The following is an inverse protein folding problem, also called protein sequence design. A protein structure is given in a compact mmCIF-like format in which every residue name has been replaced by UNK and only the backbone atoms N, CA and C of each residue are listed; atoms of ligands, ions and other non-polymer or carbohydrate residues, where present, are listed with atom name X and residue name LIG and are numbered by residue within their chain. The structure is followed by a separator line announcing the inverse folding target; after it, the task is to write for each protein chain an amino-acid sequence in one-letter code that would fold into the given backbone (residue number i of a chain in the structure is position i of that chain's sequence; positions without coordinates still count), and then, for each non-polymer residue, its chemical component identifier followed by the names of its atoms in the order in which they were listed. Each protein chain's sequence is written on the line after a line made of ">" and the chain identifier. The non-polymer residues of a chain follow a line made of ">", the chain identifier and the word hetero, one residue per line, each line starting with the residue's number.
data_IF_269342396864
#
_entry.id   IF_269342396864
#
_cell.length_a   1.000
_cell.length_b   1.000
_cell.length_c   1.000
_cell.angle_alpha   90.00
_cell.angle_beta   90.00
_cell.angle_gamma   90.00
#
_symmetry.space_group_name_H-M   'P 1'
#
loop_
_entity.id
_entity.type
_entity.pdbx_description
1 polymer ?
#
# COMPACT_ATOMS: atom_id res chain seq x y z
N UNK A 1 -1.87 -4.58 -11.06
CA UNK A 1 -1.11 -3.42 -11.39
C UNK A 1 0.15 -3.74 -11.24
N UNK A 2 1.05 -3.30 -12.41
CA UNK A 2 2.17 -3.19 -12.20
C UNK A 2 3.39 -2.02 -12.25
N UNK A 3 3.80 -1.52 -10.74
CA UNK A 3 4.23 -0.29 -10.48
C UNK A 3 5.52 -0.38 -10.61
N UNK A 4 6.30 0.57 -9.88
CA UNK A 4 7.72 0.86 -10.33
C UNK A 4 8.30 0.13 -8.59
N UNK A 5 7.67 -0.47 -7.82
CA UNK A 5 7.80 -1.05 -6.53
C UNK A 5 7.34 -2.78 -7.08
N UNK A 6 6.89 -2.98 -8.27
CA UNK A 6 6.29 -4.56 -8.40
C UNK A 6 5.02 -4.73 -8.51
N UNK A 7 4.88 -5.91 -8.90
CA UNK A 7 3.62 -6.56 -9.25
C UNK A 7 2.55 -6.50 -8.08
N UNK A 8 1.52 -6.01 -8.06
CA UNK A 8 0.29 -6.29 -7.31
C UNK A 8 -1.22 -6.99 -7.84
N UNK A 9 -1.56 -8.21 -6.81
CA UNK A 9 -2.31 -9.07 -6.83
C UNK A 9 -4.00 -8.66 -6.94
N UNK A 10 -4.84 -8.67 -6.99
CA UNK A 10 -6.08 -8.53 -6.71
C UNK A 10 -6.59 -10.15 -6.29
N UNK A 11 -6.81 -10.51 -4.73
CA UNK A 11 -6.94 -12.02 -4.16
C UNK A 11 -7.90 -12.23 -3.48
N UNK A 12 -8.69 -13.12 -3.33
CA UNK A 12 -9.63 -13.08 -2.02
C UNK A 12 -8.90 -13.84 -1.04
N UNK A 13 -9.08 -13.71 0.28
CA UNK A 13 -8.94 -14.02 1.65
C UNK A 13 -9.72 -14.98 1.87
N UNK A 14 -9.45 -16.30 2.21
CA UNK A 14 -10.48 -17.46 2.11
C UNK A 14 -10.76 -17.39 3.48
N UNK A 15 -10.04 -17.20 4.31
CA UNK A 15 -9.68 -17.43 5.74
C UNK A 15 -10.73 -16.07 6.29
N UNK A 16 -11.05 -15.28 5.52
CA UNK A 16 -11.71 -13.85 6.35
C UNK A 16 -13.19 -13.98 5.47
N UNK A 17 -13.75 -15.04 5.52
CA UNK A 17 -15.10 -14.54 4.85
C UNK A 17 -15.28 -14.04 3.13
N UNK A 18 -14.22 -14.60 2.78
CA UNK A 18 -14.04 -14.25 0.90
C UNK A 18 -13.41 -12.66 1.05
N UNK A 19 -12.97 -11.85 1.97
CA UNK A 19 -12.79 -10.07 1.70
C UNK A 19 -11.87 -10.28 0.74
N UNK A 20 -11.46 -9.13 0.01
CA UNK A 20 -10.82 -8.91 -1.20
C UNK A 20 -9.33 -8.16 -0.63
N UNK A 21 -8.43 -8.17 -0.87
CA UNK A 21 -7.00 -7.97 -0.60
C UNK A 21 -6.05 -7.59 -1.80
N UNK A 22 -5.21 -6.32 -1.52
CA UNK A 22 -4.02 -6.12 -2.70
C UNK A 22 -3.03 -6.67 -2.13
N UNK A 23 -2.03 -7.73 -2.94
CA UNK A 23 -1.32 -8.29 -2.67
C UNK A 23 -0.01 -8.39 -3.37
N UNK A 24 1.19 -7.04 -2.84
CA UNK A 24 2.00 -6.67 -3.25
C UNK A 24 3.13 -7.62 -3.31
N UNK A 25 3.86 -8.13 -4.19
CA UNK A 25 4.64 -9.44 -4.13
C UNK A 25 5.75 -8.16 -4.61
N UNK A 26 7.09 -8.22 -3.13
CA UNK A 26 8.00 -8.09 -3.02
C UNK A 26 9.32 -8.78 -3.23
N UNK A 27 10.13 -9.01 -4.22
CA UNK A 27 11.43 -9.66 -4.17
C UNK A 27 12.63 -9.20 -3.73
N UNK A 28 13.20 -9.85 -2.37
CA UNK A 28 14.18 -8.98 -1.46
C UNK A 28 15.69 -9.79 -1.63
N UNK A 29 16.69 -9.04 -2.34
CA UNK A 29 17.55 -9.94 -2.58
C UNK A 29 18.43 -10.23 -0.81
N UNK A 30 18.63 -11.05 -0.53
CA UNK A 30 19.20 -12.14 -0.06
C UNK A 30 21.07 -11.54 0.34
N UNK A 31 21.43 -11.11 1.77
CA UNK A 31 22.91 -10.81 2.17
C UNK A 31 23.01 -12.06 3.07
N UNK A 32 24.81 -11.91 2.98
CA UNK A 32 25.28 -13.21 3.85
C UNK A 32 24.61 -13.26 5.28
N UNK A 33 23.91 -11.85 5.71
CA UNK A 33 23.02 -11.92 7.06
C UNK A 33 21.76 -12.09 6.63
N UNK A 34 20.95 -12.63 5.66
CA UNK A 34 19.82 -12.99 5.11
C UNK A 34 19.20 -11.78 4.84
N UNK A 35 17.81 -11.34 5.84
CA UNK A 35 17.10 -10.15 5.04
C UNK A 35 17.54 -8.79 5.13
N UNK A 36 17.60 -8.12 4.16
CA UNK A 36 18.59 -6.55 4.89
C UNK A 36 17.77 -6.19 5.79
N UNK A 37 18.19 -5.48 6.84
CA UNK A 37 17.57 -4.41 8.07
C UNK A 37 16.38 -3.44 7.37
N UNK A 38 17.00 -3.00 6.11
CA UNK A 38 16.23 -1.82 5.64
C UNK A 38 14.83 -2.40 5.28
N UNK A 39 14.62 -3.80 4.45
CA UNK A 39 13.78 -4.06 4.41
C UNK A 39 12.86 -4.29 5.79
N UNK A 40 13.18 -4.90 6.81
CA UNK A 40 12.82 -5.76 7.86
C UNK A 40 12.24 -4.01 8.41
N UNK A 41 13.13 -3.27 8.99
CA UNK A 41 12.50 -2.11 9.01
C UNK A 41 11.06 -1.20 8.47
N UNK A 42 11.12 -1.49 6.79
CA UNK A 42 9.76 -0.93 6.23
C UNK A 42 8.40 -1.45 6.67
N UNK A 43 8.86 -3.14 6.94
CA UNK A 43 7.89 -3.74 6.47
C UNK A 43 7.27 -3.46 8.78
N UNK A 44 8.23 -3.44 9.32
CA UNK A 44 7.90 -3.18 10.33
C UNK A 44 7.47 -1.88 11.15
N UNK A 45 7.48 -0.50 10.19
CA UNK A 45 6.89 0.49 10.01
C UNK A 45 5.27 0.59 9.69
N UNK A 46 4.89 -0.33 8.92
CA UNK A 46 4.00 -0.51 8.22
C UNK A 46 3.10 -1.09 8.87
N UNK A 47 3.76 -2.53 9.84
CA UNK A 47 2.47 -2.96 10.82
C UNK A 47 2.42 -2.20 12.25
N UNK A 48 3.11 -1.17 12.53
CA UNK A 48 2.92 -0.30 13.64
C UNK A 48 1.98 0.91 13.16
N UNK A 49 2.16 1.36 12.42
CA UNK A 49 0.89 1.81 11.42
C UNK A 49 -0.71 1.04 11.20
N UNK A 50 -0.31 0.32 11.01
CA UNK A 50 -1.75 -0.46 11.17
C UNK A 50 -2.49 -0.70 12.67
N UNK A 51 -1.70 -0.53 13.60
CA UNK A 51 -1.86 -0.20 14.73
C UNK A 51 -3.23 0.66 14.80
N UNK A 52 -2.88 1.64 14.74
CA UNK A 52 -3.69 3.03 14.45
C UNK A 52 -4.88 3.17 13.79
N UNK A 53 -4.94 1.81 12.78
CA UNK A 53 -5.88 2.02 12.06
C UNK A 53 -6.47 3.78 11.68
N UNK A 54 -5.67 4.62 11.03
CA UNK A 54 -6.01 5.87 10.58
C UNK A 54 -6.66 5.57 9.09
N UNK A 55 -7.72 6.51 8.96
CA UNK A 55 -8.73 5.90 8.06
C UNK A 55 -8.25 6.54 6.56
N UNK A 56 -6.92 7.48 6.85
CA UNK A 56 -6.34 8.04 5.49
C UNK A 56 -5.18 7.05 5.15
N UNK A 57 -4.71 5.94 5.90
CA UNK A 57 -3.47 5.44 5.81
C UNK A 57 -3.87 3.63 5.33
N UNK A 58 -3.52 3.16 4.00
CA UNK A 58 -3.92 1.86 3.63
C UNK A 58 -3.35 0.99 4.82
N UNK A 59 -4.16 0.09 5.38
CA UNK A 59 -3.74 -0.99 6.14
C UNK A 59 -3.34 -2.22 5.66
N UNK A 60 -1.41 -2.32 6.23
CA UNK A 60 -0.92 -3.54 6.21
C UNK A 60 -1.95 -5.05 6.98
N UNK A 61 -2.71 -5.82 6.21
CA UNK A 61 -3.45 -6.55 6.42
C UNK A 61 -2.54 -8.00 7.05
N UNK A 62 -1.31 -8.45 6.41
CA UNK A 62 -0.69 -9.60 6.22
C UNK A 62 0.94 -9.27 5.72
N UNK A 63 1.60 -10.26 6.22
CA UNK A 63 3.18 -10.51 5.25
C UNK A 63 3.24 -12.11 5.55
N UNK A 64 3.35 -12.10 3.99
CA UNK A 64 3.35 -13.81 3.62
C UNK A 64 4.86 -13.86 2.81
N UNK A 65 5.36 -15.08 3.27
CA UNK A 65 6.50 -15.76 2.37
C UNK A 65 5.98 -16.90 0.97
N UNK A 66 6.49 -16.00 -0.04
CA UNK A 66 6.34 -16.96 -1.33
C UNK A 66 7.08 -18.07 -1.61
N UNK A 67 6.70 -19.39 -0.98
CA UNK A 67 7.48 -20.47 -0.95
C UNK A 67 9.22 -20.33 -1.82
N UNK A 68 10.24 -21.28 -1.16
CA UNK A 68 11.17 -21.23 -0.74
C UNK A 68 11.12 -21.38 -2.27
N UNK A 69 11.88 -20.03 -3.65
CA UNK A 69 12.85 -20.73 -4.55
C UNK A 69 14.28 -20.24 -3.85
N UNK A 70 14.61 -21.09 -3.13
CA UNK A 70 15.80 -20.71 -2.58
C UNK A 70 17.40 -21.21 -3.20
N UNK A 71 16.92 -22.18 -4.15
CA UNK A 71 17.84 -22.75 -4.71
C UNK A 71 18.86 -22.13 -6.29
N UNK A 72 18.16 -21.22 -6.41
CA UNK A 72 18.75 -20.58 -8.10
C UNK A 72 19.33 -18.81 -7.76
N UNK A 73 18.59 -18.34 -6.98
CA UNK A 73 18.08 -16.73 -7.29
C UNK A 73 18.59 -15.80 -6.02
N UNK A 74 19.35 -16.38 -4.65
CA UNK A 74 19.52 -16.07 -3.42
C UNK A 74 18.30 -14.81 -3.06
N UNK A 75 17.26 -15.22 -3.71
CA UNK A 75 16.21 -14.03 -3.39
C UNK A 75 14.76 -14.67 -2.63
N UNK A 76 14.09 -14.00 -1.62
CA UNK A 76 13.23 -14.16 -1.04
C UNK A 76 11.64 -13.85 -1.60
N UNK A 77 10.99 -14.04 -1.93
CA UNK A 77 9.58 -13.67 -2.29
C UNK A 77 8.76 -12.99 -0.71
N UNK A 78 8.40 -12.05 -0.76
CA UNK A 78 7.74 -11.43 0.17
C UNK A 78 5.84 -10.90 -0.54
N UNK A 79 4.79 -11.74 0.19
CA UNK A 79 3.48 -10.64 -0.22
C UNK A 79 3.55 -9.99 1.17
N UNK A 80 2.94 -8.69 0.88
CA UNK A 80 2.31 -8.02 1.75
C UNK A 80 1.19 -7.47 0.89
N UNK A 81 0.19 -8.02 2.27
CA UNK A 81 -0.78 -7.83 2.06
C UNK A 81 -1.75 -6.77 2.40
N UNK A 82 -2.28 -5.57 1.91
CA UNK A 82 -3.15 -4.92 1.61
C UNK A 82 -4.76 -4.87 1.76
N UNK A 83 -5.31 -3.86 2.86
CA UNK A 83 -6.53 -3.69 2.11
C UNK A 83 -6.90 -3.66 0.90
N UNK A 84 -8.14 -3.91 -0.01
CA UNK A 84 -8.18 -3.56 -1.55
C UNK A 84 -8.62 -1.91 -0.92
N UNK A 85 -8.19 -0.94 -2.05
CA UNK A 85 -8.93 0.31 -2.37
C UNK A 85 -9.52 0.04 -3.88
N UNK A 86 -10.21 0.96 -4.45
CA UNK A 86 -10.55 0.05 -6.10
C UNK A 86 -9.90 0.77 -6.62
N UNK A 87 -9.23 2.03 -6.74
CA UNK A 87 -8.94 3.10 -7.93
C UNK A 87 -7.53 3.22 -6.79
N UNK A 88 -6.60 4.45 -7.89
CA UNK A 88 -5.72 5.34 -7.55
C UNK A 88 -6.18 6.47 -7.97
N UNK A 89 -6.06 7.76 -7.31
CA UNK A 89 -5.89 9.28 -8.00
C UNK A 89 -6.16 9.65 -9.06
N UNK A 90 -5.19 9.23 -9.72
CA UNK A 90 -5.02 9.53 -11.36
C UNK A 90 -5.90 8.69 -11.79
N UNK A 91 -6.49 7.42 -12.35
CA UNK A 91 -7.27 6.89 -12.29
C UNK A 91 -8.76 7.35 -12.42
N UNK A 92 -8.66 7.77 -11.25
CA UNK A 92 -10.09 8.53 -10.60
C UNK A 92 -10.29 9.82 -11.40
N UNK A 93 -9.14 10.67 -11.48
CA UNK A 93 -8.96 12.07 -12.08
C UNK A 93 -9.47 11.62 -13.80
N UNK A 94 -8.75 10.70 -14.21
CA UNK A 94 -8.50 10.67 -16.05
C UNK A 94 -10.58 10.15 -16.29
N UNK A 95 -10.80 9.59 -15.36
CA UNK A 95 -12.71 8.90 -15.64
C UNK A 95 -13.42 9.83 -15.65
N UNK A 96 -13.08 11.08 -14.70
CA UNK A 96 -13.79 12.15 -14.58
C UNK A 96 -14.04 13.23 -15.93
N UNK A 97 -15.06 12.64 -16.56
CA UNK A 97 -15.74 14.17 -17.59
C UNK A 97 -15.59 15.18 -17.14
N UNK A 98 -16.25 15.86 -16.45
CA UNK A 98 -16.28 17.04 -15.75
C UNK A 98 -15.34 17.23 -14.41
N UNK A 99 -14.91 18.99 -14.42
CA UNK A 99 -14.11 19.07 -13.33
C UNK A 99 -14.71 18.45 -12.19
N UNK A 100 -13.91 18.06 -10.78
CA UNK A 100 -14.73 17.99 -9.79
C UNK A 100 -15.24 19.11 -9.11
N UNK A 101 -15.87 18.70 -8.37
CA UNK A 101 -16.64 20.03 -7.66
C UNK A 101 -15.86 20.66 -6.53
N UNK A 102 -15.61 21.43 -6.27
CA UNK A 102 -15.21 22.19 -5.38
C UNK A 102 -15.03 22.11 -4.00
N UNK A 103 -16.06 21.04 -3.55
CA UNK A 103 -16.75 20.39 -2.47
C UNK A 103 -15.31 19.23 -2.13
N UNK A 104 -15.62 18.27 -3.40
CA UNK A 104 -15.29 16.97 -3.61
C UNK A 104 -13.49 17.52 -3.61
N UNK A 105 -13.07 18.59 -4.09
CA UNK A 105 -11.34 18.57 -4.03
C UNK A 105 -11.28 19.05 -3.00
N UNK A 106 -12.13 19.85 -2.11
CA UNK A 106 -11.54 20.55 -0.62
C UNK A 106 -11.67 19.06 0.42
N UNK A 107 -12.71 18.20 0.07
CA UNK A 107 -12.68 16.56 0.94
C UNK A 107 -11.72 15.81 0.83
N UNK A 108 -11.14 15.65 -0.08
CA UNK A 108 -9.83 15.00 -0.61
C UNK A 108 -8.78 15.37 -0.09
N UNK A 109 -8.29 16.99 -0.35
CA UNK A 109 -7.44 17.63 0.26
C UNK A 109 -7.24 17.40 1.60
N UNK A 110 -8.44 17.33 2.20
CA UNK A 110 -8.69 17.27 3.86
C UNK A 110 -7.93 15.88 4.15
N UNK A 111 -8.42 15.15 3.12
CA UNK A 111 -8.04 13.89 3.47
C UNK A 111 -6.72 12.90 3.49
N UNK A 112 -6.02 13.31 2.03
CA UNK A 112 -4.48 13.58 1.98
C UNK A 112 -3.85 14.60 3.13
N UNK A 113 -4.23 15.29 3.35
CA UNK A 113 -3.35 16.48 4.63
C UNK A 113 -3.78 15.65 5.92
N UNK A 114 -5.15 15.14 6.15
CA UNK A 114 -5.06 14.05 7.44
C UNK A 114 -3.85 12.80 7.27
N UNK A 115 -4.05 12.04 6.22
CA UNK A 115 -3.22 11.17 6.29
C UNK A 115 -1.42 11.63 6.15
N UNK A 116 -1.20 12.49 6.00
CA UNK A 116 0.36 13.09 5.61
C UNK A 116 0.54 13.65 7.18
N UNK A 117 -0.18 14.79 7.80
CA UNK A 117 -0.28 14.92 9.25
C UNK A 117 -0.01 13.67 10.23
N UNK A 118 -0.89 12.36 9.96
CA UNK A 118 -0.53 11.73 11.00
C UNK A 118 0.36 11.06 10.76
N UNK A 119 1.26 10.91 9.25
CA UNK A 119 2.58 10.24 9.08
C UNK A 119 3.61 11.27 9.42
N UNK A 120 3.63 12.02 9.26
CA UNK A 120 4.59 13.27 10.26
C UNK A 120 4.29 13.65 11.57
N UNK A 121 3.17 13.18 12.49
CA UNK A 121 3.32 12.79 13.95
C UNK A 121 4.15 11.52 13.97
N UNK A 122 4.19 10.44 13.59
CA UNK A 122 5.18 9.64 13.68
C UNK A 122 6.61 9.07 13.20
N UNK A 123 7.29 10.57 12.72
CA UNK A 123 8.49 10.93 12.49
C UNK A 123 8.45 10.38 10.80
N UNK A 124 7.22 9.88 9.98
CA UNK A 124 7.88 9.14 8.43
C UNK A 124 7.00 10.31 7.60
N UNK A 125 8.42 10.28 6.88
CA UNK A 125 7.91 11.12 5.19
C UNK A 125 7.63 9.84 4.51
N UNK A 126 6.45 10.53 4.11
CA UNK A 126 6.46 9.33 2.66
C UNK A 126 7.42 9.57 1.29
N UNK A 127 8.19 10.52 1.07
CA UNK A 127 9.04 10.59 0.06
C UNK A 127 8.20 10.16 -1.68
N UNK A 128 7.88 9.31 -1.67
CA UNK A 128 6.90 9.12 -2.68
C UNK A 128 5.52 10.03 -3.51
N UNK A 129 4.99 11.09 -2.82
CA UNK A 129 3.28 11.35 -2.78
C UNK A 129 3.20 11.77 -4.08
N UNK A 130 2.42 11.20 -4.75
CA UNK A 130 1.97 11.23 -6.18
C UNK A 130 0.36 10.62 -6.68
N UNK A 131 -0.16 10.97 -7.53
CA UNK A 131 -1.59 10.40 -7.66
C UNK A 131 -1.54 9.15 -7.55
N UNK A 132 -0.81 8.09 -8.55
CA UNK A 132 -1.08 6.63 -8.41
C UNK A 132 -0.74 6.37 -6.55
N UNK A 133 -0.20 7.06 -6.31
CA UNK A 133 -0.05 6.05 -4.67
C UNK A 133 -0.64 6.99 -3.86
N UNK A 134 -2.13 7.75 -3.80
CA UNK A 134 -3.13 8.12 -3.43
C UNK A 134 -4.19 7.49 -3.60
N UNK A 135 -4.65 6.26 -2.64
CA UNK A 135 -5.99 5.34 -3.06
C UNK A 135 -7.61 6.15 -3.25
N UNK A 136 -8.77 5.78 -3.95
CA UNK A 136 -9.94 6.07 -3.57
C UNK A 136 -10.68 5.71 -4.05
N UNK A 137 -11.36 5.05 -3.04
CA UNK A 137 -12.42 4.27 -2.82
C UNK A 137 -13.75 4.50 -3.87
N UNK A 138 -14.34 4.08 -3.86
CA UNK A 138 -16.06 3.93 -4.59
C UNK A 138 -16.49 5.44 -4.44
N UNK A 139 -16.42 5.78 -3.22
CA UNK A 139 -17.37 7.14 -2.32
C UNK A 139 -16.84 8.00 -2.61
N UNK A 140 -15.37 8.35 -3.36
CA UNK A 140 -14.38 9.27 -3.22
C UNK A 140 -13.64 9.53 -2.20
N UNK A 141 -13.51 8.80 -1.29
CA UNK A 141 -12.51 8.93 -0.30
C UNK A 141 -11.04 8.33 -0.36
#
# INVERSE_FOLDING_TARGET
>A
MTGAYGTVYKARDLHNGGQIVAMKKVKVALTEDGIPLSTLREIALLRQLEAYRHPNIVRLLDVCHGGQSLERDQQLVLFLVFEHVDQDLESFLKRSQTPLSQRTIRSMSYDILSGIDFLHSHRIVHRDLKPHNLLVTAAGR
#
